data_IF_767970199164
#
_entry.id   IF_767970199164
#
_cell.length_a   1.000
_cell.length_b   1.000
_cell.length_c   1.000
_cell.angle_alpha   90.00
_cell.angle_beta   90.00
_cell.angle_gamma   90.00
#
_symmetry.space_group_name_H-M   'P 1'
#
loop_
_entity.id
_entity.type
_entity.pdbx_description
1 polymer ?
#
# COMPACT_ATOMS: atom_id res chain seq x y z
N UNK A 1 13.58 -4.48 17.27
CA UNK A 1 12.35 -5.67 18.09
C UNK A 1 11.21 -5.04 18.08
N UNK A 2 10.17 -6.01 17.94
CA UNK A 2 8.73 -5.97 17.59
C UNK A 2 8.43 -5.40 19.18
N UNK A 3 7.56 -4.21 19.27
CA UNK A 3 7.10 -3.80 20.63
C UNK A 3 6.05 -5.15 21.16
N UNK A 4 6.22 -5.01 23.11
CA UNK A 4 6.04 -6.16 23.68
C UNK A 4 4.48 -6.25 23.78
N UNK A 5 3.12 -4.92 23.04
CA UNK A 5 2.03 -4.88 23.23
C UNK A 5 1.43 -5.12 21.99
N UNK A 6 2.20 -5.66 20.94
CA UNK A 6 1.54 -5.70 19.39
C UNK A 6 0.64 -6.52 19.72
N UNK A 7 -0.41 -7.25 20.54
CA UNK A 7 -1.31 -7.73 20.51
C UNK A 7 -2.47 -7.22 20.31
N UNK A 8 -2.21 -6.51 21.83
CA UNK A 8 -3.21 -5.52 22.16
C UNK A 8 -2.90 -4.09 20.92
N UNK A 9 -2.34 -3.67 20.87
CA UNK A 9 -2.23 -3.03 19.76
C UNK A 9 -3.10 -3.38 18.63
N UNK A 10 -2.71 -4.22 18.04
CA UNK A 10 -3.31 -5.28 16.42
C UNK A 10 -4.79 -5.30 17.41
N UNK A 11 -5.38 -5.39 18.35
CA UNK A 11 -6.84 -5.90 18.66
C UNK A 11 -7.16 -4.23 19.06
N UNK A 12 -6.33 -3.03 19.11
CA UNK A 12 -7.04 -1.71 19.58
C UNK A 12 -7.45 -0.87 17.97
N UNK A 13 -7.37 -1.94 16.79
CA UNK A 13 -7.13 -1.00 15.51
C UNK A 13 -8.22 -1.39 15.48
N UNK A 14 -9.70 -0.74 14.25
CA UNK A 14 -10.86 -1.32 13.76
C UNK A 14 -10.95 -2.59 12.93
N UNK A 15 -11.74 -3.45 13.16
CA UNK A 15 -12.19 -4.67 12.28
C UNK A 15 -11.81 -4.45 10.79
N UNK A 16 -12.05 -3.52 10.21
CA UNK A 16 -12.26 -3.23 8.93
C UNK A 16 -10.99 -2.56 8.06
N UNK A 17 -9.90 -2.62 9.59
CA UNK A 17 -8.76 -1.77 8.84
C UNK A 17 -7.40 -2.84 8.77
N UNK A 18 -6.92 -3.18 8.02
CA UNK A 18 -5.53 -4.08 7.86
C UNK A 18 -4.62 -3.19 8.21
N UNK A 19 -3.24 -3.85 8.99
CA UNK A 19 -2.47 -3.32 9.34
C UNK A 19 -1.24 -4.01 8.70
N UNK A 20 -0.84 -3.16 7.60
CA UNK A 20 0.72 -3.77 7.30
C UNK A 20 1.79 -3.38 7.41
N UNK A 21 2.37 -4.22 8.02
CA UNK A 21 3.84 -3.98 8.74
C UNK A 21 4.72 -3.49 7.73
N UNK A 22 5.37 -2.91 8.13
CA UNK A 22 6.43 -1.59 7.04
C UNK A 22 7.39 -2.14 7.81
N UNK A 23 8.02 -3.48 6.40
CA UNK A 23 9.27 -3.68 7.45
C UNK A 23 10.80 -3.75 6.94
N UNK A 24 10.63 -2.89 6.62
CA UNK A 24 12.01 -2.13 6.09
C UNK A 24 13.27 -2.13 6.74
N UNK A 25 13.07 -1.62 7.93
CA UNK A 25 14.47 -1.93 9.08
C UNK A 25 14.50 -2.53 9.81
N UNK A 26 13.38 -3.67 9.59
CA UNK A 26 13.25 -5.16 10.31
C UNK A 26 14.44 -6.13 10.09
N UNK A 27 14.41 -7.17 10.45
CA UNK A 27 15.17 -8.56 10.16
C UNK A 27 14.23 -9.58 10.18
N UNK A 28 14.22 -10.75 9.81
CA UNK A 28 13.56 -11.88 9.53
C UNK A 28 13.51 -12.27 10.73
N UNK A 29 13.75 -12.08 12.15
CA UNK A 29 13.50 -12.46 13.34
C UNK A 29 12.26 -11.73 13.73
N UNK A 30 12.55 -10.41 13.56
CA UNK A 30 11.10 -9.50 13.64
C UNK A 30 9.84 -10.01 13.27
N UNK A 31 10.21 -10.06 11.49
CA UNK A 31 9.12 -10.54 10.83
C UNK A 31 8.38 -11.78 11.63
N UNK A 32 9.20 -12.59 11.84
CA UNK A 32 8.41 -14.00 12.55
C UNK A 32 7.88 -13.92 13.83
N UNK A 33 8.12 -12.97 14.31
CA UNK A 33 7.44 -12.21 15.74
C UNK A 33 6.15 -11.31 15.25
N UNK A 34 6.65 -10.99 14.87
CA UNK A 34 5.18 -10.29 13.78
C UNK A 34 4.24 -11.32 12.96
N UNK A 35 4.21 -12.50 12.42
CA UNK A 35 3.10 -13.25 12.33
C UNK A 35 2.76 -14.13 13.23
N UNK A 36 4.10 -14.69 14.04
CA UNK A 36 3.42 -15.14 15.25
C UNK A 36 2.33 -14.46 16.19
N UNK A 37 2.11 -13.19 15.96
CA UNK A 37 1.44 -12.26 16.82
C UNK A 37 0.00 -12.04 15.89
N UNK A 38 0.08 -12.75 14.57
CA UNK A 38 -1.14 -12.33 14.00
C UNK A 38 -0.78 -11.18 13.32
N UNK A 39 -0.20 -10.50 12.78
CA UNK A 39 0.01 -9.86 12.13
C UNK A 39 0.84 -10.06 10.33
N UNK A 40 -0.05 -10.66 9.60
CA UNK A 40 0.52 -11.14 8.12
C UNK A 40 0.73 -10.59 7.27
N UNK A 41 0.27 -9.26 7.54
CA UNK A 41 0.39 -8.50 6.05
C UNK A 41 1.56 -7.70 5.95
N UNK A 42 2.76 -7.84 5.51
CA UNK A 42 4.25 -7.69 5.40
C UNK A 42 4.38 -6.73 4.46
N UNK A 43 5.30 -5.45 4.54
CA UNK A 43 5.27 -4.52 3.57
C UNK A 43 6.77 -3.93 3.56
N UNK A 44 7.25 -4.25 2.05
CA UNK A 44 8.30 -4.11 1.80
C UNK A 44 8.49 -2.67 0.96
N UNK A 45 9.68 -2.07 0.67
CA UNK A 45 9.87 -1.03 0.15
C UNK A 45 10.79 -1.06 -1.18
N UNK A 46 11.92 -2.16 -0.73
CA UNK A 46 12.61 -2.44 -1.96
C UNK A 46 13.10 -3.64 -2.40
N UNK A 47 13.21 -3.52 -3.79
CA UNK A 47 12.90 -5.08 -4.39
C UNK A 47 14.29 -5.98 -3.58
N UNK A 48 15.41 -5.45 -3.37
CA UNK A 48 16.47 -6.03 -3.22
C UNK A 48 16.62 -6.98 -1.24
N UNK A 49 15.56 -5.85 -0.56
CA UNK A 49 15.25 -6.65 1.19
C UNK A 49 14.19 -7.18 0.61
N UNK A 50 13.05 -6.78 0.15
CA UNK A 50 12.04 -7.97 -0.24
C UNK A 50 12.32 -9.62 -0.96
N UNK A 51 13.57 -9.47 -2.06
CA UNK A 51 13.48 -10.65 -2.65
C UNK A 51 14.59 -11.75 -1.27
N UNK A 52 15.05 -11.07 -0.41
CA UNK A 52 16.23 -11.72 -0.13
C UNK A 52 14.84 -12.25 1.52
N UNK A 53 13.81 -11.35 2.05
CA UNK A 53 13.18 -11.62 2.92
C UNK A 53 11.84 -12.35 2.74
N UNK A 54 11.82 -12.65 1.07
CA UNK A 54 10.89 -13.38 0.49
C UNK A 54 11.03 -14.76 0.82
N UNK A 55 12.64 -15.35 0.11
CA UNK A 55 13.02 -16.48 0.29
C UNK A 55 13.19 -16.89 1.30
N UNK A 56 13.50 -16.70 2.84
CA UNK A 56 13.38 -16.95 3.83
C UNK A 56 12.05 -17.16 4.50
N UNK A 57 11.02 -16.91 4.16
CA UNK A 57 9.34 -16.82 4.83
C UNK A 57 8.72 -17.19 3.59
N UNK A 58 8.77 -17.22 2.89
CA UNK A 58 7.85 -17.84 1.60
C UNK A 58 6.83 -18.96 1.64
N UNK A 59 7.48 -19.96 2.93
CA UNK A 59 6.88 -20.96 3.47
C UNK A 59 5.67 -20.90 4.89
N UNK A 60 5.97 -19.44 4.97
CA UNK A 60 4.92 -18.97 5.88
C UNK A 60 3.84 -18.38 5.57
N UNK A 61 2.92 -17.79 6.45
CA UNK A 61 1.71 -17.54 6.16
C UNK A 61 1.42 -15.85 6.69
N UNK A 62 2.10 -15.39 5.24
CA UNK A 62 2.51 -13.95 4.92
C UNK A 62 1.50 -13.83 3.69
N UNK A 63 1.12 -12.08 4.51
CA UNK A 63 0.60 -12.28 2.71
C UNK A 63 1.21 -10.44 2.14
N UNK A 64 2.01 -10.59 1.15
CA UNK A 64 3.63 -9.51 0.75
C UNK A 64 2.52 -8.40 0.24
N UNK A 65 3.08 -7.05 0.56
CA UNK A 65 2.66 -6.23 0.06
C UNK A 65 3.69 -5.24 -0.48
N UNK A 66 4.07 -4.94 -1.79
CA UNK A 66 5.18 -3.63 -2.17
C UNK A 66 4.65 -2.45 -2.20
N UNK A 67 4.82 -1.71 -1.19
CA UNK A 67 4.48 -0.35 -0.83
C UNK A 67 5.51 0.97 -0.91
N UNK A 68 6.69 0.70 -1.87
CA UNK A 68 7.80 1.25 -2.22
C UNK A 68 7.53 1.58 -3.76
N UNK A 69 8.15 2.68 -4.16
CA UNK A 69 8.37 2.99 -5.63
C UNK A 69 8.64 1.54 -5.94
N UNK A 70 8.18 1.41 -7.62
CA UNK A 70 8.64 -0.41 -7.96
C UNK A 70 9.43 0.70 -9.58
N UNK A 71 10.29 -0.12 -9.47
CA UNK A 71 11.51 0.59 -10.29
C UNK A 71 11.08 -0.65 -11.73
N UNK A 72 10.93 -0.53 -12.78
CA UNK A 72 10.63 -0.94 -13.96
C UNK A 72 11.76 -2.02 -14.40
N UNK A 73 13.05 -2.41 -14.21
CA UNK A 73 13.91 -2.60 -14.71
C UNK A 73 14.25 -4.07 -13.19
N UNK A 74 13.16 -3.56 -12.15
CA UNK A 74 13.54 -4.84 -10.97
C UNK A 74 11.99 -5.25 -10.70
N UNK A 75 11.12 -4.77 -11.42
CA UNK A 75 9.56 -5.06 -11.26
C UNK A 75 9.21 -6.76 -11.81
N UNK A 76 10.03 -6.88 -12.83
CA UNK A 76 9.85 -8.66 -13.05
C UNK A 76 10.19 -9.75 -11.77
N UNK A 77 11.63 -9.36 -11.26
CA UNK A 77 11.70 -10.14 -10.24
C UNK A 77 10.85 -10.27 -8.57
N UNK A 78 9.70 -8.97 -9.00
CA UNK A 78 8.89 -8.61 -7.36
C UNK A 78 7.61 -9.07 -7.71
N UNK A 79 6.71 -8.53 -9.24
CA UNK A 79 5.48 -9.19 -9.21
C UNK A 79 4.74 -10.23 -9.36
N UNK A 80 5.61 -11.49 -9.38
CA UNK A 80 4.95 -12.44 -9.07
C UNK A 80 5.24 -13.37 -7.95
N UNK A 81 5.64 -12.19 -6.91
CA UNK A 81 5.79 -12.76 -5.10
C UNK A 81 4.88 -12.18 -4.64
N UNK A 82 4.38 -10.89 -5.07
CA UNK A 82 3.49 -10.07 -4.26
C UNK A 82 2.24 -10.46 -4.37
N UNK A 83 1.32 -10.35 -3.10
CA UNK A 83 -0.31 -10.21 -3.43
C UNK A 83 -0.79 -8.80 -3.71
N UNK A 84 -0.11 -7.68 -3.37
CA UNK A 84 -0.71 -6.44 -3.64
C UNK A 84 0.51 -5.47 -3.49
N UNK A 85 0.56 -4.72 -4.76
CA UNK A 85 1.19 -3.39 -5.16
C UNK A 85 0.32 -2.60 -5.01
N UNK A 86 1.29 -1.27 -3.79
CA UNK A 86 0.43 0.02 -3.49
C UNK A 86 1.12 1.20 -4.24
N UNK A 87 2.12 0.76 -5.02
CA UNK A 87 2.52 2.07 -5.80
C UNK A 87 2.51 1.61 -7.19
N UNK A 88 1.65 1.89 -8.01
CA UNK A 88 1.24 1.61 -9.20
C UNK A 88 1.28 3.12 -9.82
N UNK A 89 1.85 3.83 -10.31
CA UNK A 89 1.77 5.36 -10.45
C UNK A 89 2.34 5.54 -11.97
N UNK A 90 2.45 4.62 -12.96
CA UNK A 90 2.53 4.26 -14.19
C UNK A 90 2.24 3.66 -15.37
N UNK A 91 1.22 4.11 -16.62
CA UNK A 91 0.98 2.79 -17.58
C UNK A 91 2.26 1.80 -18.16
N UNK A 92 3.33 2.47 -17.54
CA UNK A 92 4.54 1.60 -18.56
C UNK A 92 4.54 0.84 -17.15
N UNK A 93 4.71 0.78 -15.98
CA UNK A 93 4.72 -0.02 -15.10
C UNK A 93 3.23 -1.29 -15.37
N UNK A 94 2.24 -0.92 -15.47
CA UNK A 94 0.96 -1.39 -15.82
C UNK A 94 1.08 -2.20 -17.01
N UNK A 95 1.71 -1.67 -18.02
CA UNK A 95 1.74 -2.86 -19.30
C UNK A 95 3.10 -3.57 -18.83
N UNK A 96 4.23 -3.58 -18.23
CA UNK A 96 4.89 -4.66 -17.37
C UNK A 96 4.13 -5.47 -17.00
N UNK A 97 3.37 -5.35 -15.78
CA UNK A 97 2.44 -5.91 -15.30
C UNK A 97 1.87 -7.24 -15.89
N UNK A 98 0.88 -6.43 -16.64
CA UNK A 98 0.38 -7.01 -17.93
C UNK A 98 0.78 -8.37 -18.49
N UNK A 99 2.18 -7.84 -19.23
CA UNK A 99 3.35 -8.85 -19.79
C UNK A 99 3.96 -9.95 -19.00
N UNK A 100 3.83 -9.57 -17.60
CA UNK A 100 4.23 -10.71 -17.16
C UNK A 100 4.13 -11.55 -15.80
N UNK A 101 2.78 -10.48 -15.70
CA UNK A 101 2.38 -11.26 -14.73
C UNK A 101 1.29 -12.71 -14.47
N UNK A 102 1.81 -13.98 -13.80
CA UNK A 102 1.26 -14.96 -14.08
C UNK A 102 -0.19 -15.20 -13.73
N UNK A 103 -0.90 -14.54 -12.74
CA UNK A 103 -2.58 -14.49 -12.43
C UNK A 103 -2.70 -12.39 -11.80
N UNK A 104 -3.81 -12.44 -11.66
CA UNK A 104 -4.03 -11.01 -11.48
C UNK A 104 -3.83 -10.37 -10.49
N UNK A 105 -3.10 -9.22 -9.83
CA UNK A 105 -2.15 -8.81 -9.25
C UNK A 105 -3.43 -7.77 -8.72
N UNK A 106 -3.58 -7.48 -7.04
CA UNK A 106 -4.66 -6.35 -6.73
C UNK A 106 -3.37 -5.12 -6.76
N UNK A 107 -3.66 -4.63 -7.00
CA UNK A 107 -3.08 -2.94 -6.99
C UNK A 107 -3.96 -1.79 -6.86
N UNK A 108 -2.88 -0.97 -5.75
CA UNK A 108 -3.80 0.50 -5.75
C UNK A 108 -2.86 1.60 -7.01
N UNK A 109 -3.81 2.57 -6.96
CA UNK A 109 -3.05 3.34 -7.85
C UNK A 109 -2.33 4.37 -6.33
N UNK A 110 -1.09 4.90 -7.21
CA UNK A 110 -0.80 5.67 -6.10
C UNK A 110 -1.06 7.15 -6.31
N UNK A 111 -1.87 7.90 -5.73
CA UNK A 111 -2.39 8.91 -5.99
C UNK A 111 -1.54 10.19 -5.13
N UNK A 112 -0.76 11.49 -6.15
CA UNK A 112 -0.09 12.30 -5.32
C UNK A 112 -1.61 13.50 -5.58
N UNK A 113 -1.58 13.86 -4.26
CA UNK A 113 -2.71 14.83 -4.22
C UNK A 113 -2.69 16.23 -4.01
N UNK A 114 -1.14 16.91 -3.46
CA UNK A 114 -0.74 18.35 -3.75
C UNK A 114 -0.06 18.64 -4.77
N UNK A 115 0.28 17.48 -5.78
CA UNK A 115 0.90 18.14 -6.97
C UNK A 115 2.39 18.63 -6.82
N UNK A 116 3.36 17.79 -5.72
CA UNK A 116 4.21 17.91 -5.53
C UNK A 116 5.46 17.67 -6.95
N UNK A 117 5.99 18.42 -7.33
CA UNK A 117 6.73 18.14 -8.32
C UNK A 117 7.81 17.08 -8.24
N UNK A 118 8.31 16.26 -7.19
CA UNK A 118 9.26 15.61 -6.84
C UNK A 118 9.21 14.56 -6.43
N UNK A 119 7.19 13.93 -6.07
CA UNK A 119 6.90 12.52 -5.36
C UNK A 119 6.23 11.92 -6.82
N UNK A 120 6.67 10.54 -6.70
CA UNK A 120 5.83 9.23 -7.09
C UNK A 120 4.11 9.67 -6.57
N UNK A 121 3.38 9.14 -7.84
CA UNK A 121 2.08 8.76 -7.86
C UNK A 121 1.50 9.52 -9.03
N UNK A 122 0.15 8.96 -9.64
CA UNK A 122 -0.07 9.78 -10.28
C UNK A 122 -0.70 11.25 -10.31
N UNK A 123 -0.91 12.36 -11.53
CA UNK A 123 -1.52 13.47 -10.45
C UNK A 123 -3.04 13.55 -10.16
N UNK A 124 -3.34 14.47 -9.04
CA UNK A 124 -4.64 13.92 -8.83
C UNK A 124 -5.69 14.18 -9.87
N UNK A 125 -5.59 15.19 -11.20
CA UNK A 125 -6.03 15.26 -12.09
C UNK A 125 -6.21 14.13 -13.36
N UNK A 126 -5.42 13.43 -13.48
CA UNK A 126 -4.60 12.57 -14.54
C UNK A 126 -5.32 11.30 -13.81
N UNK A 127 -5.55 11.08 -12.93
CA UNK A 127 -6.28 9.62 -11.95
C UNK A 127 -7.17 8.90 -13.39
N UNK A 128 -8.43 9.75 -13.64
CA UNK A 128 -9.53 9.36 -14.05
C UNK A 128 -9.09 8.66 -15.17
N UNK A 129 -8.26 9.40 -16.24
CA UNK A 129 -7.87 8.76 -17.08
C UNK A 129 -7.03 7.71 -17.42
N UNK A 130 -5.57 7.65 -15.96
CA UNK A 130 -5.68 6.48 -16.05
C UNK A 130 -6.07 5.48 -15.45
N UNK A 131 -6.84 5.59 -14.68
CA UNK A 131 -8.19 3.99 -14.16
C UNK A 131 -8.58 3.98 -15.70
N UNK A 132 -9.02 4.58 -16.18
CA UNK A 132 -10.06 4.46 -17.56
C UNK A 132 -9.01 3.49 -18.59
N UNK A 133 -7.62 3.56 -18.25
CA UNK A 133 -6.57 2.81 -19.24
C UNK A 133 -6.60 1.40 -18.63
N UNK A 134 -6.14 1.67 -16.91
CA UNK A 134 -6.11 0.25 -16.17
C UNK A 134 -7.09 -0.42 -16.72
N UNK A 135 -8.47 -0.64 -16.80
CA UNK A 135 -9.54 -1.50 -16.64
C UNK A 135 -9.57 -2.23 -18.15
N UNK A 136 -8.29 -1.93 -19.21
CA UNK A 136 -7.96 -2.28 -20.12
C UNK A 136 -7.41 -4.24 -20.00
N UNK A 137 -6.69 -3.96 -18.59
CA UNK A 137 -5.69 -4.76 -18.45
C UNK A 137 -6.48 -6.05 -17.62
N UNK A 138 -6.36 -7.36 -17.86
CA UNK A 138 -6.29 -8.66 -17.32
C UNK A 138 -5.86 -8.95 -16.30
N UNK A 139 -4.72 -8.53 -15.97
CA UNK A 139 -3.81 -9.24 -15.05
C UNK A 139 -3.43 -8.07 -13.65
N UNK A 140 -3.99 -6.68 -14.15
CA UNK A 140 -4.22 -6.22 -12.88
C UNK A 140 -5.83 -6.00 -12.37
N UNK A 141 -5.93 -6.40 -11.20
CA UNK A 141 -6.89 -6.13 -10.18
C UNK A 141 -7.21 -4.87 -9.67
N UNK A 142 -7.64 -3.85 -9.66
CA UNK A 142 -7.73 -2.50 -8.97
C UNK A 142 -8.45 -2.73 -8.09
N UNK A 143 -7.87 -2.66 -6.72
CA UNK A 143 -8.70 -2.85 -5.67
C UNK A 143 -8.66 -1.11 -4.81
N UNK A 144 -8.40 -0.25 -5.51
CA UNK A 144 -8.40 1.16 -4.77
C UNK A 144 -7.37 1.76 -4.87
N UNK A 145 -7.27 3.01 -4.06
CA UNK A 145 -5.92 4.09 -4.00
C UNK A 145 -5.16 4.24 -2.97
N UNK A 146 -4.26 4.67 -3.03
CA UNK A 146 -3.06 4.46 -2.16
C UNK A 146 -2.58 6.48 -2.49
N UNK A 147 -2.04 6.97 -0.89
CA UNK A 147 -1.54 7.94 -0.73
C UNK A 147 -1.20 8.01 0.07
N UNK A 148 0.18 9.03 0.16
CA UNK A 148 1.07 9.84 1.37
C UNK A 148 0.78 10.82 1.46
N UNK A 149 0.47 11.19 2.76
CA UNK A 149 0.19 12.84 3.13
C UNK A 149 1.71 13.43 3.08
N UNK A 150 1.33 14.99 3.13
CA UNK A 150 2.12 15.64 3.16
C UNK A 150 2.70 15.75 4.47
N UNK A 151 4.55 15.71 5.18
CA UNK A 151 5.06 16.32 6.12
C UNK A 151 4.73 17.14 7.11
N UNK A 152 4.86 16.64 8.49
CA UNK A 152 4.45 17.74 9.22
C UNK A 152 3.08 18.60 9.21
N UNK A 153 1.94 18.00 8.42
CA UNK A 153 0.35 18.15 7.98
C UNK A 153 -0.14 18.43 9.25
N UNK A 154 -0.67 19.44 9.86
CA UNK A 154 -1.77 19.73 10.85
C UNK A 154 -2.80 18.47 10.84
N UNK A 155 -3.65 18.50 11.92
CA UNK A 155 -4.89 17.05 11.75
C UNK A 155 -5.99 17.83 10.98
N UNK A 156 -5.96 18.97 10.71
CA UNK A 156 -6.98 19.67 9.63
C UNK A 156 -6.57 19.32 8.24
N UNK A 157 -5.49 19.59 7.98
CA UNK A 157 -4.52 19.58 6.56
C UNK A 157 -4.75 17.66 6.53
N UNK A 158 -4.19 16.78 7.59
CA UNK A 158 -4.01 15.09 7.37
C UNK A 158 -6.12 15.18 6.41
N UNK A 159 -6.65 15.14 7.47
CA UNK A 159 -7.85 14.94 7.15
C UNK A 159 -8.88 15.63 5.89
N UNK A 160 -7.88 16.79 5.48
CA UNK A 160 -8.29 17.39 3.85
C UNK A 160 -7.95 16.23 3.09
N UNK A 161 -6.94 16.15 3.13
CA UNK A 161 -5.77 15.23 2.13
C UNK A 161 -6.54 13.78 2.01
N UNK A 162 -6.55 13.31 3.42
CA UNK A 162 -7.04 11.82 2.99
C UNK A 162 -8.83 11.80 2.43
N UNK A 163 -9.76 12.75 3.37
CA UNK A 163 -10.93 12.90 2.97
C UNK A 163 -11.38 13.35 1.19
N UNK A 164 -9.94 13.73 0.28
CA UNK A 164 -9.79 14.32 -0.86
C UNK A 164 -9.42 12.68 -1.70
N UNK A 165 -8.94 11.70 -1.04
CA UNK A 165 -8.14 10.44 -1.67
C UNK A 165 -9.85 9.76 -1.46
N UNK A 166 -10.52 9.73 -0.53
CA UNK A 166 -11.83 9.37 -0.36
C UNK A 166 -12.91 9.33 -1.81
N UNK A 167 -12.78 10.82 -1.42
CA UNK A 167 -13.60 11.51 -3.15
C UNK A 167 -13.31 10.95 -4.07
N UNK A 168 -12.46 10.96 -4.62
CA UNK A 168 -12.12 10.51 -5.81
C UNK A 168 -12.04 9.41 -5.91
N UNK A 169 -11.83 8.18 -4.70
CA UNK A 169 -12.56 6.88 -4.88
C UNK A 169 -13.75 6.91 -5.22
N UNK A 170 -14.72 7.46 -4.42
CA UNK A 170 -16.14 7.55 -4.69
C UNK A 170 -16.80 7.91 -6.38
N UNK A 171 -15.74 9.16 -6.37
CA UNK A 171 -16.04 9.47 -7.92
C UNK A 171 -16.00 8.36 -8.91
N UNK A 172 -14.58 8.03 -9.06
CA UNK A 172 -13.87 6.59 -9.81
C UNK A 172 -14.72 5.32 -9.64
N UNK A 173 -15.48 5.08 -8.59
CA UNK A 173 -16.49 4.02 -8.55
C UNK A 173 -17.69 4.37 -9.15
N UNK A 174 -18.53 5.51 -9.31
CA UNK A 174 -19.30 5.71 -9.99
C UNK A 174 -19.32 6.09 -11.69
N UNK A 175 -18.07 6.92 -11.55
CA UNK A 175 -18.16 7.19 -13.30
C UNK A 175 -17.83 5.97 -13.95
N UNK A 176 -17.45 4.55 -13.39
CA UNK A 176 -16.34 3.26 -14.60
C UNK A 176 -17.52 1.87 -13.76
N UNK A 177 -18.37 2.33 -13.09
CA UNK A 177 -19.34 1.24 -12.70
C UNK A 177 -18.68 -0.08 -11.98
N UNK A 178 -17.31 0.42 -11.17
CA UNK A 178 -16.47 -0.30 -10.00
C UNK A 178 -16.11 -0.22 -8.72
N UNK A 179 -15.92 -1.67 -8.46
CA UNK A 179 -15.87 -1.88 -6.82
C UNK A 179 -14.28 -1.28 -6.53
N UNK A 180 -13.90 0.04 -5.62
CA UNK A 180 -12.63 0.33 -4.92
C UNK A 180 -13.01 0.03 -3.67
N UNK A 181 -12.98 -1.50 -3.12
CA UNK A 181 -13.29 -1.00 -1.73
C UNK A 181 -12.11 -0.66 -0.59
N UNK A 182 -10.81 -0.39 -1.72
CA UNK A 182 -9.94 -0.38 -0.35
C UNK A 182 -9.30 1.25 -0.49
N UNK A 183 -9.18 1.92 0.54
CA UNK A 183 -7.93 3.21 0.43
C UNK A 183 -6.82 2.64 1.57
N UNK A 184 -5.23 3.16 0.69
CA UNK A 184 -4.00 2.82 1.08
C UNK A 184 -3.65 4.16 1.79
N UNK A 185 -3.96 4.30 2.92
CA UNK A 185 -3.62 5.57 3.46
C UNK A 185 -3.38 5.33 5.01
N UNK A 186 -2.13 6.34 5.34
CA UNK A 186 -1.58 6.57 7.06
C UNK A 186 -0.57 5.96 7.14
N UNK A 187 -0.17 6.44 7.89
CA UNK A 187 1.22 5.98 8.13
C UNK A 187 2.06 6.27 10.02
N UNK A 188 2.64 5.69 10.34
CA UNK A 188 3.14 5.97 11.86
C UNK A 188 2.64 7.10 12.67
N UNK A 189 2.24 8.26 11.98
CA UNK A 189 2.42 9.59 12.56
C UNK A 189 1.09 10.36 11.67
N UNK A 190 0.23 9.96 11.29
CA UNK A 190 -0.69 9.75 11.21
C UNK A 190 -1.99 9.17 10.67
N UNK A 191 -2.06 7.98 11.16
CA UNK A 191 -3.22 6.56 10.52
C UNK A 191 -4.58 6.81 11.64
N UNK A 192 -4.20 7.81 12.63
CA UNK A 192 -5.19 7.76 13.46
C UNK A 192 -6.68 8.54 13.06
N UNK A 193 -5.88 9.94 11.78
CA UNK A 193 -6.39 10.24 10.89
C UNK A 193 -6.85 10.00 9.96
N UNK A 194 -5.99 9.08 9.16
CA UNK A 194 -6.60 8.48 7.82
C UNK A 194 -7.77 7.58 8.54
N UNK A 195 -7.46 6.63 9.53
CA UNK A 195 -8.84 6.01 10.05
C UNK A 195 -9.77 6.71 9.90
N UNK A 196 -10.49 7.90 10.43
CA UNK A 196 -11.00 8.90 10.97
C UNK A 196 -11.58 9.21 9.54
N UNK A 197 -11.06 9.11 8.25
CA UNK A 197 -11.51 9.55 6.83
C UNK A 197 -11.31 8.41 6.19
N UNK A 198 -11.37 7.18 6.50
CA UNK A 198 -11.68 5.65 6.04
C UNK A 198 -11.09 4.73 5.74
N UNK A 199 -9.89 4.91 6.03
CA UNK A 199 -8.31 4.24 5.54
C UNK A 199 -8.86 2.85 6.24
N UNK A 200 -8.55 1.35 5.20
CA UNK A 200 -8.64 0.28 5.01
C UNK A 200 -7.73 -0.39 5.20
N UNK A 201 -6.58 0.18 4.74
CA UNK A 201 -5.32 -0.30 4.89
C UNK A 201 -4.55 0.83 5.56
N UNK A 202 -3.38 1.02 6.56
CA UNK A 202 -2.48 1.37 7.05
C UNK A 202 -1.36 1.23 6.94
N UNK A 203 -0.13 1.64 6.49
CA UNK A 203 1.18 1.41 6.63
C UNK A 203 1.74 1.71 7.79
N UNK A 204 2.22 0.64 9.00
CA UNK A 204 3.06 1.34 10.07
C UNK A 204 4.46 0.59 9.86
N UNK A 205 5.07 1.38 10.44
CA UNK A 205 6.76 0.87 10.56
C UNK A 205 7.12 1.16 11.86
N UNK A 206 7.58 2.36 12.56
CA UNK A 206 8.68 2.93 14.03
C UNK A 206 7.50 2.26 15.02
N UNK A 207 6.06 2.77 14.96
CA UNK A 207 4.97 2.70 15.81
C UNK A 207 5.06 1.10 16.37
N UNK A 208 5.86 -0.12 15.47
CA UNK A 208 5.42 -1.61 15.99
C UNK A 208 6.52 -1.82 16.24
N UNK A 209 7.51 -1.41 16.35
CA UNK A 209 9.09 -1.58 16.86
C UNK A 209 9.31 -0.92 18.05
N UNK A 210 10.42 -1.16 18.72
CA UNK A 210 11.30 -1.02 19.77
C UNK A 210 12.72 -0.56 19.50
N UNK A 211 12.87 0.30 18.45
CA UNK A 211 14.07 0.84 17.80
C UNK A 211 14.93 1.96 18.59
#
# INVERSE_FOLDING_TARGET
MVRKDIKEFVSSLPKNVTLVAATKYVDVDDMETLLNNGVNNLGENRTDSFLRKYDLLKNKDAIWHFIGHLQRNKASDVINKIDYLHSLDSLKLAYLIEAKREKPLKVFVEVSINLEETKNGVPYYDVHDFVKELLKYTKIELVGLMMMAVKESDDLSLQTQFSKLKILRDQLEQEFNIKLPYLSMGMSDDYKEAIKEGATHIRLGRILYDL
#
